data_IF_826790001464
#
_entry.id   IF_826790001464
#
_cell.length_a   1.000
_cell.length_b   1.000
_cell.length_c   1.000
_cell.angle_alpha   90.00
_cell.angle_beta   90.00
_cell.angle_gamma   90.00
#
_symmetry.space_group_name_H-M   'P 1'
#
loop_
_entity.id
_entity.type
_entity.pdbx_description
1 polymer ?
#
# COMPACT_ATOMS: atom_id res chain seq x y z
N UNK A 1 29.39 17.09 -6.40
CA UNK A 1 28.12 18.08 -6.15
C UNK A 1 27.13 17.52 -5.16
N UNK A 2 26.85 17.14 -3.93
CA UNK A 2 26.62 16.14 -3.32
C UNK A 2 25.21 16.90 -2.34
N UNK A 3 23.79 16.96 -3.04
CA UNK A 3 22.58 17.19 -3.04
C UNK A 3 22.04 17.00 -1.29
N UNK A 4 22.94 17.91 -0.75
CA UNK A 4 22.19 18.09 0.75
C UNK A 4 20.49 18.10 1.05
N UNK A 5 19.80 17.00 1.39
CA UNK A 5 18.88 16.43 1.49
C UNK A 5 18.44 17.21 2.84
N UNK A 6 18.06 18.32 2.38
CA UNK A 6 17.14 18.73 3.10
C UNK A 6 15.91 18.22 3.98
N UNK A 7 15.90 17.61 5.20
CA UNK A 7 14.96 16.68 5.66
C UNK A 7 13.73 17.93 5.92
N UNK A 8 12.57 17.69 5.15
CA UNK A 8 11.40 18.51 5.74
C UNK A 8 11.09 17.89 6.88
N UNK A 9 11.01 19.61 7.88
CA UNK A 9 10.47 19.65 9.39
C UNK A 9 9.00 18.22 9.03
N UNK A 10 8.95 17.79 10.11
CA UNK A 10 8.04 16.77 10.84
C UNK A 10 6.89 17.45 10.59
N UNK A 11 5.77 17.11 10.03
CA UNK A 11 4.36 17.91 9.67
C UNK A 11 3.81 17.76 11.12
N UNK A 12 3.64 19.18 11.63
CA UNK A 12 3.11 19.59 13.06
C UNK A 12 1.85 18.40 13.96
N UNK A 13 1.11 17.59 13.17
CA UNK A 13 0.26 17.02 13.06
C UNK A 13 0.77 15.35 13.75
N UNK A 14 1.92 15.23 13.27
CA UNK A 14 2.86 13.93 13.26
C UNK A 14 3.77 14.04 14.47
N UNK A 15 3.59 15.45 15.65
CA UNK A 15 4.50 15.32 16.70
C UNK A 15 4.45 14.10 17.56
N UNK A 16 3.39 13.74 18.24
CA UNK A 16 2.70 12.91 18.84
C UNK A 16 3.34 11.44 18.77
N UNK A 17 2.63 11.25 17.26
CA UNK A 17 3.71 10.23 16.78
C UNK A 17 4.84 9.80 16.89
N UNK A 18 5.50 10.81 16.64
CA UNK A 18 7.24 10.91 16.54
C UNK A 18 8.00 11.05 17.43
N UNK A 19 6.94 11.29 18.65
CA UNK A 19 7.29 11.37 20.48
C UNK A 19 7.53 9.32 20.60
N UNK A 20 6.34 8.96 20.31
CA UNK A 20 5.88 7.58 20.52
C UNK A 20 6.71 6.84 19.69
N UNK A 21 6.73 7.11 18.51
CA UNK A 21 7.62 5.85 17.72
C UNK A 21 8.77 6.25 18.00
N UNK A 22 9.79 6.91 19.14
CA UNK A 22 11.10 7.11 19.58
C UNK A 22 11.10 5.87 20.54
N UNK A 23 10.11 5.49 21.24
CA UNK A 23 10.23 4.63 22.68
C UNK A 23 10.75 3.08 21.83
N UNK A 24 11.32 2.37 22.46
CA UNK A 24 11.49 0.89 22.13
C UNK A 24 10.59 -0.35 22.14
N UNK A 25 9.21 0.48 23.32
CA UNK A 25 8.43 -0.50 23.32
C UNK A 25 7.04 0.17 23.87
N UNK A 26 5.51 0.15 22.83
CA UNK A 26 5.49 -0.90 22.14
C UNK A 26 6.03 -0.72 20.40
N UNK A 27 6.51 -1.94 20.08
CA UNK A 27 6.57 -1.62 18.59
C UNK A 27 5.83 -0.99 17.50
N UNK A 28 4.68 -2.06 17.85
CA UNK A 28 3.68 -1.70 16.57
C UNK A 28 2.93 -0.54 16.52
N UNK A 29 2.16 -0.44 15.67
CA UNK A 29 1.46 1.05 15.61
C UNK A 29 0.06 0.51 16.69
N UNK A 30 -0.27 -0.59 16.78
CA UNK A 30 -1.75 -1.23 17.14
C UNK A 30 -1.68 -1.07 19.10
N UNK A 31 0.20 -1.76 19.34
CA UNK A 31 0.37 -1.17 21.00
C UNK A 31 0.51 0.12 20.93
N UNK A 32 1.20 1.01 20.43
CA UNK A 32 0.94 2.41 21.06
C UNK A 32 -0.14 2.87 21.06
N UNK A 33 -0.79 2.62 20.11
CA UNK A 33 -2.86 2.79 20.54
C UNK A 33 -3.61 2.13 22.09
N UNK A 34 -2.92 1.02 21.78
CA UNK A 34 -3.26 0.16 23.31
C UNK A 34 -2.58 0.64 24.56
N UNK A 35 -1.86 0.67 24.47
CA UNK A 35 -0.98 1.81 25.31
C UNK A 35 -1.72 3.43 25.84
N UNK A 36 -1.88 4.43 25.06
CA UNK A 36 -2.63 5.24 25.33
C UNK A 36 -3.90 5.06 25.64
N UNK A 37 -5.10 4.53 25.15
CA UNK A 37 -5.69 3.97 25.77
C UNK A 37 -6.19 3.61 26.98
N UNK A 38 -5.18 2.54 27.52
CA UNK A 38 -5.09 1.92 28.63
C UNK A 38 -4.72 2.97 29.98
N UNK A 39 -3.55 4.28 29.54
CA UNK A 39 -3.21 4.90 30.92
C UNK A 39 -4.54 6.15 30.57
N UNK A 40 -4.84 6.45 29.07
CA UNK A 40 -5.78 7.40 29.19
C UNK A 40 -7.27 7.17 29.92
N UNK A 41 -7.27 5.75 30.14
CA UNK A 41 -8.69 5.00 31.04
C UNK A 41 -7.92 5.15 32.63
N UNK A 42 -7.45 4.51 33.13
CA UNK A 42 -6.97 3.80 34.12
C UNK A 42 -6.30 5.51 34.77
N UNK A 43 -5.68 6.27 34.71
CA UNK A 43 -4.66 7.11 35.23
C UNK A 43 -6.25 7.96 36.16
N UNK A 44 -7.19 8.65 35.17
CA UNK A 44 -7.53 9.35 35.97
C UNK A 44 -8.87 8.13 36.89
N UNK A 45 -9.48 7.25 36.50
CA UNK A 45 -9.94 6.43 37.45
C UNK A 45 -9.40 5.89 38.73
N UNK A 46 -8.29 5.51 38.48
CA UNK A 46 -7.52 5.12 40.01
C UNK A 46 -7.22 6.23 40.26
N UNK A 47 -7.10 7.30 40.13
CA UNK A 47 -6.68 8.62 40.93
C UNK A 47 -8.11 9.28 41.42
N UNK A 48 -9.13 9.26 41.14
CA UNK A 48 -10.67 9.22 41.61
C UNK A 48 -10.72 8.38 42.72
N UNK A 49 -10.40 7.16 42.62
CA UNK A 49 -10.63 6.16 43.40
C UNK A 49 -9.97 6.04 44.26
N UNK A 50 -8.46 6.22 44.56
CA UNK A 50 -7.33 6.51 45.37
C UNK A 50 -8.41 8.31 46.37
N UNK A 51 -8.31 9.07 45.57
CA UNK A 51 -8.99 10.26 46.38
C UNK A 51 -10.72 9.71 47.08
N UNK A 52 -11.30 9.09 46.71
CA UNK A 52 -12.39 8.55 47.14
C UNK A 52 -12.20 7.86 48.38
N UNK A 53 -11.25 6.79 48.37
CA UNK A 53 -11.28 6.44 49.57
C UNK A 53 -10.52 6.68 51.04
N UNK A 54 -9.77 7.82 49.95
CA UNK A 54 -8.70 8.51 51.57
C UNK A 54 -9.49 9.61 51.65
N UNK A 55 -11.01 10.34 51.36
CA UNK A 55 -11.87 11.01 51.91
C UNK A 55 -12.72 11.07 52.43
N UNK A 56 -13.15 9.58 52.50
CA UNK A 56 -14.45 8.82 52.99
C UNK A 56 -13.93 7.95 54.42
N UNK A 57 -14.69 8.18 55.04
CA UNK A 57 -14.56 7.22 56.73
C UNK A 57 -15.13 6.15 57.39
N UNK A 58 -15.36 5.07 55.44
CA UNK A 58 -16.17 4.12 55.25
C UNK A 58 -15.14 3.04 55.91
N UNK A 59 -16.23 1.99 56.33
CA UNK A 59 -15.60 0.88 56.80
C UNK A 59 -14.61 0.13 55.86
N UNK A 60 -13.68 -0.45 56.72
CA UNK A 60 -12.67 -1.05 55.05
C UNK A 60 -13.54 -2.25 54.66
N UNK A 61 -14.38 -3.25 55.44
CA UNK A 61 -14.88 -4.18 54.59
C UNK A 61 -15.91 -3.14 53.55
N UNK A 62 -16.21 -1.91 53.70
CA UNK A 62 -16.87 -1.43 52.44
C UNK A 62 -15.80 -1.15 50.62
N UNK A 63 -15.18 -0.27 52.21
CA UNK A 63 -13.53 0.27 50.86
C UNK A 63 -13.13 -1.25 50.39
N UNK A 64 -12.79 -2.10 50.80
CA UNK A 64 -12.38 -3.31 49.85
C UNK A 64 -13.77 -3.84 48.68
N UNK A 65 -14.70 -3.76 48.92
CA UNK A 65 -15.86 -3.85 47.98
C UNK A 65 -16.21 -3.69 47.14
N UNK A 66 -15.97 -1.69 47.12
CA UNK A 66 -16.28 -0.86 46.30
C UNK A 66 -14.79 -1.26 44.97
N UNK A 67 -14.01 -1.09 45.89
CA UNK A 67 -12.20 -1.52 44.90
C UNK A 67 -12.38 -2.80 44.16
N UNK A 68 -13.07 -3.79 44.69
CA UNK A 68 -12.59 -4.98 44.00
C UNK A 68 -14.05 -4.88 42.60
N UNK A 69 -14.88 -4.50 43.36
CA UNK A 69 -16.33 -3.88 42.02
C UNK A 69 -15.38 -2.92 40.70
N UNK A 70 -15.11 -1.89 41.30
CA UNK A 70 -14.69 -0.78 40.47
C UNK A 70 -13.54 -1.61 39.53
N UNK A 71 -12.56 -2.35 40.57
CA UNK A 71 -11.59 -2.95 39.72
C UNK A 71 -11.93 -3.70 38.65
N UNK A 72 -13.09 -5.09 38.54
CA UNK A 72 -12.94 -5.94 37.92
C UNK A 72 -14.28 -5.12 36.77
N UNK A 73 -15.07 -3.83 36.83
CA UNK A 73 -15.78 -3.69 35.86
C UNK A 73 -14.70 -2.71 34.82
N UNK A 74 -13.51 -2.04 35.48
CA UNK A 74 -12.65 -0.93 34.49
C UNK A 74 -11.83 -2.47 34.27
N UNK A 75 -11.33 -3.58 33.95
CA UNK A 75 -10.89 -5.00 33.52
C UNK A 75 -11.51 -5.06 32.31
N UNK A 76 -12.63 -5.67 32.91
CA UNK A 76 -13.69 -5.77 31.69
C UNK A 76 -14.25 -4.88 30.49
N UNK A 77 -13.98 -3.75 30.73
CA UNK A 77 -14.75 -2.48 29.52
C UNK A 77 -13.00 -2.38 29.21
N UNK A 78 -11.87 -2.60 29.72
CA UNK A 78 -10.76 -2.45 29.14
C UNK A 78 -10.49 -3.40 28.24
N UNK A 79 -10.61 -5.05 29.05
CA UNK A 79 -10.49 -5.87 28.14
C UNK A 79 -11.21 -5.75 26.36
N UNK A 80 -12.77 -5.26 26.73
CA UNK A 80 -13.20 -5.46 25.51
C UNK A 80 -13.39 -3.78 24.76
N UNK A 81 -12.30 -3.24 25.08
CA UNK A 81 -12.40 -1.77 24.49
C UNK A 81 -10.82 -2.28 23.35
N UNK A 82 -10.11 -2.65 23.95
CA UNK A 82 -8.63 -3.26 23.99
C UNK A 82 -8.85 -4.38 22.38
N UNK A 83 -9.92 -4.85 22.79
CA UNK A 83 -9.98 -6.01 21.58
C UNK A 83 -10.68 -5.55 20.64
N UNK A 84 -12.02 -4.75 20.71
CA UNK A 84 -12.26 -3.71 19.75
C UNK A 84 -11.71 -2.79 18.73
N UNK A 85 -10.51 -2.13 19.56
CA UNK A 85 -9.63 -1.59 19.04
C UNK A 85 -8.69 -2.08 17.80
N UNK A 86 -8.32 -3.66 18.50
CA UNK A 86 -7.24 -4.69 17.39
C UNK A 86 -8.44 -4.98 16.44
N UNK A 87 -9.69 -5.30 16.19
CA UNK A 87 -10.66 -5.50 14.91
C UNK A 87 -10.85 -4.55 14.31
N UNK A 88 -10.62 -2.77 14.67
CA UNK A 88 -11.19 -1.87 14.35
C UNK A 88 -9.60 -1.48 12.92
N UNK A 89 -8.29 -1.70 13.82
CA UNK A 89 -6.90 -1.34 13.16
C UNK A 89 -6.56 -2.90 11.64
N UNK A 90 -7.34 -4.04 11.43
CA UNK A 90 -7.32 -4.62 11.04
C UNK A 90 -6.99 -4.11 9.55
N UNK A 91 -8.69 -3.59 8.65
CA UNK A 91 -7.62 -2.62 7.97
C UNK A 91 -6.81 -1.87 7.33
N UNK A 92 -5.86 -1.43 8.17
CA UNK A 92 -5.09 -0.27 8.39
C UNK A 92 -3.56 -1.47 8.06
N UNK A 93 -3.65 -2.88 8.92
CA UNK A 93 -2.61 -4.04 8.81
C UNK A 93 -2.51 -4.91 7.22
N UNK A 94 -3.86 -4.47 7.08
CA UNK A 94 -3.93 -5.27 5.49
C UNK A 94 -3.56 -4.44 4.65
N UNK A 95 -4.01 -3.25 4.42
CA UNK A 95 -3.57 -2.17 3.25
C UNK A 95 -1.61 -2.39 3.39
N UNK A 96 -1.79 -2.00 4.13
CA UNK A 96 0.19 -1.77 4.50
C UNK A 96 1.04 -3.33 3.95
N UNK A 97 0.29 -4.72 4.56
CA UNK A 97 0.95 -5.90 4.17
C UNK A 97 0.84 -6.25 2.82
N UNK A 98 -0.20 -5.69 2.31
CA UNK A 98 -0.65 -5.65 0.72
C UNK A 98 0.09 -4.55 0.13
N UNK A 99 0.55 -3.74 0.52
CA UNK A 99 1.34 -2.63 -0.17
C UNK A 99 2.77 -3.24 -0.53
N UNK A 100 3.45 -3.83 0.97
CA UNK A 100 4.42 -4.52 1.07
C UNK A 100 4.47 -5.76 0.26
N UNK A 101 3.89 -6.53 0.01
CA UNK A 101 3.69 -7.39 -0.86
C UNK A 101 4.03 -7.42 -2.22
N UNK A 102 3.39 -6.26 -2.63
CA UNK A 102 3.38 -5.96 -4.05
C UNK A 102 4.69 -5.14 -4.14
N UNK A 103 5.54 -4.22 -3.65
CA UNK A 103 7.01 -3.71 -3.77
C UNK A 103 7.67 -5.12 -3.62
N UNK A 104 7.50 -6.25 -2.76
CA UNK A 104 8.65 -6.87 -2.66
C UNK A 104 8.60 -8.00 -3.18
N UNK A 105 7.50 -8.74 -3.47
CA UNK A 105 7.10 -9.69 -4.51
C UNK A 105 5.86 -9.96 -5.49
N UNK A 106 5.66 -8.25 -6.60
CA UNK A 106 4.97 -7.98 -7.19
C UNK A 106 3.63 -8.90 -7.22
N UNK A 107 2.82 -8.91 -6.00
CA UNK A 107 1.62 -9.55 -6.13
C UNK A 107 0.77 -8.46 -5.94
N UNK A 108 -0.19 -8.89 -6.43
CA UNK A 108 -1.06 -7.77 -6.95
C UNK A 108 -2.26 -8.11 -5.38
N UNK A 109 -3.06 -6.82 -5.12
CA UNK A 109 -3.44 -6.38 -3.54
C UNK A 109 -4.80 -7.13 -3.90
N UNK A 110 -5.61 -7.48 -2.82
CA UNK A 110 -6.65 -8.10 -3.05
C UNK A 110 -7.35 -7.76 -1.64
N UNK A 111 -8.00 -6.05 -1.64
CA UNK A 111 -7.89 -5.49 -0.68
C UNK A 111 -9.99 -5.27 -0.76
N UNK A 112 -10.99 -5.55 -0.21
CA UNK A 112 -12.17 -5.33 -0.38
C UNK A 112 -12.81 -3.97 -0.63
N UNK A 113 -13.46 -3.85 -1.46
CA UNK A 113 -13.76 -2.26 -1.71
C UNK A 113 -15.45 -1.96 -1.34
N UNK A 114 -15.95 -2.62 -1.02
CA UNK A 114 -17.36 -2.44 -0.52
C UNK A 114 -17.58 -1.51 0.59
N UNK A 115 -16.57 -0.96 1.48
CA UNK A 115 -16.37 -0.16 2.46
C UNK A 115 -16.64 1.25 2.15
N UNK A 116 -17.39 1.61 3.11
CA UNK A 116 -17.78 3.28 2.71
C UNK A 116 -16.96 3.88 3.79
N UNK A 117 -16.44 3.65 5.25
CA UNK A 117 -15.80 4.51 5.56
C UNK A 117 -14.22 4.88 5.24
N UNK A 118 -13.67 5.73 6.08
CA UNK A 118 -11.94 5.81 5.99
C UNK A 118 -10.97 4.90 5.92
N UNK A 119 -11.34 3.91 6.51
CA UNK A 119 -10.46 2.86 6.46
C UNK A 119 -11.18 1.61 5.06
N UNK A 120 -12.21 1.74 4.64
CA UNK A 120 -12.68 1.55 3.68
C UNK A 120 -12.48 2.11 2.30
N UNK A 121 -12.42 3.56 2.02
CA UNK A 121 -11.72 3.98 1.05
C UNK A 121 -9.97 4.56 1.45
N UNK A 122 -9.81 4.30 2.11
CA UNK A 122 -7.96 4.00 2.15
C UNK A 122 -8.06 2.94 1.39
N UNK A 123 -8.40 1.71 1.72
CA UNK A 123 -8.07 0.36 1.05
C UNK A 123 -8.41 0.28 -0.61
N UNK A 124 -9.57 1.03 -0.40
CA UNK A 124 -10.48 1.01 -2.00
C UNK A 124 -8.97 1.55 -2.92
N UNK A 125 -8.89 2.70 -2.39
CA UNK A 125 -7.67 3.72 -3.28
C UNK A 125 -6.61 3.22 -2.85
N UNK A 126 -5.81 2.47 -2.07
CA UNK A 126 -4.52 1.93 -2.11
C UNK A 126 -4.70 0.53 -3.28
N UNK A 127 -5.49 -0.32 -3.53
CA UNK A 127 -6.06 -1.19 -4.47
C UNK A 127 -6.23 -0.60 -5.78
N UNK A 128 -6.41 0.45 -5.98
CA UNK A 128 -6.86 0.78 -7.27
C UNK A 128 -5.38 1.33 -8.07
N UNK A 129 -4.58 2.33 -6.87
CA UNK A 129 -3.54 2.68 -7.10
C UNK A 129 -2.38 1.91 -7.07
N UNK A 130 -2.59 0.35 -6.95
CA UNK A 130 -1.24 -0.19 -7.24
C UNK A 130 -2.00 -0.73 -7.96
N UNK A 131 -3.16 -1.26 -8.61
CA UNK A 131 -3.26 -1.74 -10.23
C UNK A 131 -3.22 -1.22 -11.11
N UNK A 132 -3.34 0.24 -10.98
CA UNK A 132 -2.89 1.54 -12.18
C UNK A 132 -1.49 1.20 -12.31
N UNK A 133 -0.40 1.25 -11.48
CA UNK A 133 0.95 1.58 -11.02
C UNK A 133 1.23 -0.07 -11.77
N UNK A 134 0.63 -0.97 -12.07
CA UNK A 134 1.25 -2.30 -12.09
C UNK A 134 0.72 -1.98 -13.73
N UNK A 135 -0.31 -1.25 -13.87
CA UNK A 135 -0.94 -1.63 -15.35
C UNK A 135 0.36 -0.58 -16.01
N UNK A 136 0.85 -0.08 -15.60
CA UNK A 136 1.95 1.12 -16.44
C UNK A 136 3.22 0.55 -16.47
N UNK A 137 3.46 -0.13 -15.27
CA UNK A 137 4.42 -0.77 -15.47
C UNK A 137 4.93 -2.04 -16.46
N UNK A 138 3.41 -2.53 -16.52
CA UNK A 138 3.17 -3.83 -18.09
C UNK A 138 3.47 -3.52 -19.21
N UNK A 139 2.02 -2.18 -19.37
CA UNK A 139 2.81 -1.17 -20.61
C UNK A 139 4.47 -0.59 -20.85
N UNK A 140 5.13 0.08 -20.13
CA UNK A 140 6.54 0.49 -20.20
C UNK A 140 7.45 -0.70 -20.11
N UNK A 141 7.10 -2.43 -19.29
CA UNK A 141 7.96 -3.19 -19.73
C UNK A 141 7.95 -3.86 -21.12
N UNK A 142 6.67 -3.79 -21.62
CA UNK A 142 6.01 -4.90 -22.56
C UNK A 142 5.86 -4.03 -24.15
N UNK A 143 6.38 -2.85 -23.92
CA UNK A 143 5.61 -2.10 -25.27
C UNK A 143 6.38 -0.92 -25.29
N UNK A 144 7.04 -0.77 -27.01
CA UNK A 144 7.95 0.48 -27.34
C UNK A 144 6.94 1.88 -26.68
N UNK A 145 7.38 2.59 -26.17
CA UNK A 145 6.78 4.07 -25.81
C UNK A 145 6.58 4.73 -27.17
N UNK A 146 7.39 4.64 -28.44
CA UNK A 146 7.54 5.31 -29.36
C UNK A 146 6.02 4.67 -30.22
N UNK A 147 6.25 4.23 -30.44
CA UNK A 147 5.38 2.96 -31.65
C UNK A 147 3.75 2.52 -30.79
N UNK A 148 4.10 2.10 -29.70
CA UNK A 148 2.63 1.51 -28.75
C UNK A 148 3.25 0.32 -29.20
N UNK A 149 3.66 -0.54 -30.04
CA UNK A 149 4.00 -1.69 -30.78
C UNK A 149 4.64 -2.90 -29.55
N UNK A 150 4.11 -4.30 -29.31
CA UNK A 150 5.26 -5.52 -28.55
C UNK A 150 6.64 -5.21 -28.72
N UNK A 151 7.34 -4.49 -27.42
CA UNK A 151 8.62 -4.37 -27.97
C UNK A 151 9.22 -6.24 -28.25
N UNK A 152 10.38 -6.43 -28.29
CA UNK A 152 11.30 -7.25 -28.10
C UNK A 152 11.28 -8.54 -27.12
N UNK A 153 11.04 -8.22 -25.51
CA UNK A 153 10.23 -9.05 -24.41
C UNK A 153 9.25 -9.80 -25.14
N UNK A 154 8.21 -8.63 -25.21
CA UNK A 154 6.79 -9.19 -25.73
C UNK A 154 6.64 -10.03 -26.74
N UNK A 155 7.69 -9.38 -27.90
CA UNK A 155 7.50 -10.90 -29.11
C UNK A 155 8.39 -11.79 -28.89
N UNK A 156 9.90 -12.00 -28.23
CA UNK A 156 9.75 -13.49 -27.97
C UNK A 156 8.82 -14.37 -27.20
N UNK A 157 8.05 -13.95 -25.85
CA UNK A 157 7.26 -14.48 -25.38
C UNK A 157 5.87 -14.53 -26.20
N UNK A 158 5.56 -13.76 -26.90
CA UNK A 158 4.42 -14.21 -27.64
C UNK A 158 5.07 -15.54 -28.91
N UNK A 159 6.34 -15.16 -29.69
CA UNK A 159 6.32 -16.53 -30.35
C UNK A 159 6.92 -17.67 -30.01
N UNK A 160 7.32 -17.46 -28.40
CA UNK A 160 7.79 -18.93 -27.51
C UNK A 160 6.38 -19.78 -27.38
N UNK A 161 4.85 -19.17 -26.99
CA UNK A 161 3.69 -19.65 -27.20
C UNK A 161 3.65 -19.64 -27.90
N UNK A 162 3.08 -19.43 -29.24
CA UNK A 162 2.88 -19.66 -30.49
C UNK A 162 4.07 -21.09 -31.18
N UNK A 163 5.02 -21.12 -30.90
CA UNK A 163 5.45 -22.23 -30.86
C UNK A 163 5.35 -23.85 -30.56
N UNK A 164 4.93 -23.33 -29.26
CA UNK A 164 4.60 -24.54 -28.40
C UNK A 164 3.21 -24.87 -28.80
N UNK A 165 2.07 -24.19 -29.11
CA UNK A 165 1.03 -23.90 -29.72
C UNK A 165 0.40 -24.70 -30.84
N UNK A 166 1.56 -24.25 -31.91
CA UNK A 166 1.63 -24.63 -33.31
C UNK A 166 2.32 -26.15 -33.31
N UNK A 167 2.89 -26.63 -32.36
CA UNK A 167 3.71 -27.87 -32.43
C UNK A 167 2.15 -29.13 -32.05
N UNK A 168 1.62 -28.48 -30.54
CA UNK A 168 1.08 -29.50 -30.29
C UNK A 168 -0.41 -29.07 -31.73
N UNK A 169 -0.78 -28.39 -31.97
CA UNK A 169 -1.55 -28.41 -33.08
C UNK A 169 -1.31 -28.85 -34.90
N UNK A 170 -0.20 -28.56 -34.86
CA UNK A 170 0.41 -29.39 -35.86
C UNK A 170 0.57 -28.08 -36.97
N UNK A 171 0.24 -27.10 -36.69
CA UNK A 171 0.03 -25.73 -37.84
C UNK A 171 1.36 -25.57 -37.93
N UNK A 172 1.49 -24.64 -38.90
CA UNK A 172 2.98 -24.19 -39.75
C UNK A 172 2.80 -22.41 -39.40
N UNK A 173 3.72 -22.06 -38.42
CA UNK A 173 3.97 -20.63 -38.17
C UNK A 173 4.78 -20.11 -39.21
N UNK A 174 4.92 -18.44 -39.70
CA UNK A 174 5.22 -17.64 -40.15
C UNK A 174 5.16 -16.55 -40.01
N UNK A 175 7.02 -16.29 -39.96
CA UNK A 175 7.99 -14.82 -39.09
C UNK A 175 7.81 -14.04 -40.35
N UNK A 176 7.12 -12.47 -40.15
CA UNK A 176 7.99 -11.73 -41.09
C UNK A 176 8.82 -10.85 -40.53
N UNK A 177 9.84 -10.37 -40.97
CA UNK A 177 11.07 -9.15 -40.50
C UNK A 177 10.76 -8.16 -41.68
N UNK A 178 10.71 -6.71 -40.85
CA UNK A 178 10.33 -5.67 -41.93
C UNK A 178 11.22 -4.90 -41.34
N UNK A 179 12.03 -3.73 -41.96
CA UNK A 179 12.70 -3.07 -42.25
C UNK A 179 12.45 -1.54 -43.04
N UNK A 180 12.66 -0.35 -42.51
CA UNK A 180 12.28 0.82 -43.66
C UNK A 180 13.53 1.35 -44.27
N UNK A 181 13.48 1.16 -45.66
CA UNK A 181 14.65 1.63 -46.61
C UNK A 181 14.91 2.97 -46.29
N UNK A 182 16.43 2.96 -46.02
CA UNK A 182 16.92 4.56 -45.91
C UNK A 182 16.47 5.71 -44.79
N UNK A 183 16.04 5.12 -43.50
CA UNK A 183 15.22 5.58 -42.79
C UNK A 183 16.49 6.88 -42.25
N UNK A 184 17.96 6.50 -42.09
CA UNK A 184 18.57 7.41 -41.37
C UNK A 184 18.78 8.50 -42.14
N UNK A 185 19.01 8.23 -43.14
CA UNK A 185 19.19 9.59 -44.51
C UNK A 185 17.93 10.51 -44.57
N UNK A 186 16.46 9.92 -44.17
CA UNK A 186 15.25 10.73 -43.96
C UNK A 186 15.56 11.77 -42.46
N UNK A 187 15.87 10.86 -41.47
CA UNK A 187 16.13 11.49 -40.05
C UNK A 187 17.45 12.29 -40.59
N UNK A 188 18.44 12.45 -41.40
CA UNK A 188 19.78 13.30 -41.32
C UNK A 188 18.96 14.94 -41.90
N UNK A 189 18.01 14.69 -43.06
CA UNK A 189 17.09 15.31 -43.78
C UNK A 189 16.32 16.33 -43.10
N UNK A 190 15.42 15.73 -42.30
CA UNK A 190 14.43 16.32 -41.83
C UNK A 190 14.13 16.16 -40.34
N UNK A 191 15.08 15.47 -39.70
CA UNK A 191 14.77 15.84 -37.78
C UNK A 191 14.36 14.25 -37.68
N UNK A 192 15.19 14.48 -36.41
CA UNK A 192 14.23 13.05 -35.79
C UNK A 192 13.09 13.19 -35.39
N UNK A 193 12.35 13.74 -34.60
CA UNK A 193 11.04 14.04 -34.84
C UNK A 193 10.23 13.94 -35.63
N UNK A 194 10.48 14.43 -36.78
CA UNK A 194 9.76 13.56 -38.31
C UNK A 194 9.86 12.52 -38.51
N UNK A 195 11.34 11.38 -37.98
CA UNK A 195 10.84 9.87 -38.23
C UNK A 195 10.03 9.34 -36.53
N UNK A 196 10.44 9.78 -35.82
CA UNK A 196 9.68 9.37 -34.68
C UNK A 196 7.55 9.76 -35.33
N UNK A 197 7.37 10.79 -35.77
CA UNK A 197 6.41 10.57 -36.46
C UNK A 197 5.98 9.82 -37.48
N UNK A 198 7.11 9.44 -38.19
CA UNK A 198 7.18 8.18 -39.68
C UNK A 198 7.00 7.15 -38.76
N UNK A 199 7.78 6.20 -38.17
CA UNK A 199 7.53 5.08 -36.99
C UNK A 199 6.17 5.30 -36.78
N UNK A 200 5.49 6.03 -36.01
CA UNK A 200 3.83 6.19 -35.30
C UNK A 200 3.07 5.76 -36.67
N UNK A 201 3.30 6.49 -37.72
CA UNK A 201 2.22 5.90 -38.74
C UNK A 201 2.31 4.72 -39.07
N UNK A 202 3.86 4.17 -39.33
CA UNK A 202 3.87 2.65 -39.67
C UNK A 202 3.56 1.87 -38.77
N UNK A 203 3.77 1.64 -37.40
CA UNK A 203 3.43 1.36 -36.62
C UNK A 203 1.65 1.37 -36.15
N UNK A 204 1.07 2.49 -36.27
CA UNK A 204 -0.42 2.25 -36.60
C UNK A 204 -1.19 1.58 -37.63
N UNK A 205 -0.24 1.45 -38.91
CA UNK A 205 -0.58 0.67 -40.27
C UNK A 205 -0.53 -0.76 -39.88
N UNK A 206 0.57 -1.29 -39.05
CA UNK A 206 0.65 -2.49 -38.58
C UNK A 206 -0.71 -3.03 -37.83
N UNK A 207 -0.94 -2.32 -37.07
CA UNK A 207 -1.85 -2.54 -35.95
C UNK A 207 -3.61 -2.93 -36.37
N UNK A 208 -3.57 -2.08 -37.63
CA UNK A 208 -4.79 -2.72 -38.26
C UNK A 208 -4.61 -3.73 -38.98
#
# INVERSE_FOLDING_TARGET
MATSSKRQPINASLRIYAFLARRKRPKSYLGKIMLVAFLGTHIPLLTLFFYAISATNLELGLKVRILVVALVATLVGTVATLFTLQRLLIPITLTFRSLRRYLELNILPALPTEFTDEAGTLMADTMYAIAKLDESIHQLKYYDPLTALPNQELFQRRLGQALIEAKQENRVLAIARLDLDNFSAFNNSLGREQGDWLLRQVANRLSN
#
